data_IF_793353056994
#
_entry.id   IF_793353056994
#
_cell.length_a   1.000
_cell.length_b   1.000
_cell.length_c   1.000
_cell.angle_alpha   90.00
_cell.angle_beta   90.00
_cell.angle_gamma   90.00
#
_symmetry.space_group_name_H-M   'P 1'
#
loop_
_entity.id
_entity.type
_entity.pdbx_description
1 polymer ?
#
# COMPACT_ATOMS: atom_id res chain seq x y z
N UNK A 1 5.17 16.61 1.18
CA UNK A 1 4.88 14.99 1.13
C UNK A 1 6.10 14.13 0.76
N UNK A 2 7.03 15.31 -0.72
CA UNK A 2 7.75 14.54 -1.07
C UNK A 2 7.78 13.64 -2.27
N UNK A 3 6.31 13.67 -2.91
CA UNK A 3 5.82 12.20 -3.41
C UNK A 3 6.79 12.63 -5.57
N UNK A 4 6.93 13.15 -5.42
CA UNK A 4 7.69 13.31 -7.27
C UNK A 4 9.14 12.48 -6.81
N UNK A 5 9.72 12.63 -5.65
CA UNK A 5 10.94 11.46 -5.49
C UNK A 5 10.40 10.55 -4.99
N UNK A 6 9.69 10.10 -4.58
CA UNK A 6 9.02 8.78 -3.93
C UNK A 6 9.12 8.28 -5.85
N UNK A 7 7.72 8.96 -6.76
CA UNK A 7 7.83 8.42 -8.25
C UNK A 7 9.18 7.99 -8.93
N UNK A 8 10.28 9.05 -8.99
CA UNK A 8 11.78 8.77 -9.47
C UNK A 8 12.27 7.72 -9.05
N UNK A 9 12.37 7.81 -7.87
CA UNK A 9 12.63 6.25 -7.17
C UNK A 9 11.85 4.97 -7.45
N UNK A 10 11.00 4.96 -7.62
CA UNK A 10 9.80 4.21 -7.88
C UNK A 10 9.98 3.28 -9.07
N UNK A 11 9.63 4.49 -10.46
CA UNK A 11 9.74 3.94 -11.59
C UNK A 11 11.02 4.71 -12.61
N UNK A 12 12.49 4.34 -12.30
CA UNK A 12 13.67 5.27 -12.70
C UNK A 12 13.57 5.41 -13.88
N UNK A 13 13.51 4.56 -15.08
CA UNK A 13 13.01 4.75 -16.50
C UNK A 13 11.71 4.94 -17.10
N UNK A 14 10.55 5.71 -15.97
CA UNK A 14 9.65 5.30 -16.80
C UNK A 14 9.74 7.12 -17.32
N UNK A 15 8.75 7.34 -18.19
CA UNK A 15 8.30 8.76 -18.81
C UNK A 15 8.15 9.78 -17.98
N UNK A 16 7.67 11.16 -18.82
CA UNK A 16 7.55 12.55 -17.54
C UNK A 16 5.98 11.89 -17.27
N UNK A 17 5.34 11.74 -18.07
CA UNK A 17 3.89 11.18 -18.03
C UNK A 17 3.73 9.90 -16.92
N UNK A 18 4.92 9.14 -16.82
CA UNK A 18 4.50 7.78 -16.05
C UNK A 18 4.61 8.49 -14.82
N UNK A 19 5.95 9.00 -14.33
CA UNK A 19 6.21 9.76 -13.21
C UNK A 19 5.67 10.42 -12.59
N UNK A 20 4.53 11.34 -12.92
CA UNK A 20 3.61 11.64 -12.66
C UNK A 20 2.51 11.54 -12.84
N UNK A 21 1.87 10.66 -13.28
CA UNK A 21 0.89 9.40 -13.06
C UNK A 21 1.12 8.99 -11.57
N UNK A 22 2.63 8.26 -11.52
CA UNK A 22 2.91 7.57 -10.35
C UNK A 22 2.18 8.26 -9.30
N UNK A 23 3.62 9.80 -8.53
CA UNK A 23 3.26 10.62 -7.52
C UNK A 23 1.79 10.89 -7.71
N UNK A 24 0.55 11.46 -8.43
CA UNK A 24 -0.55 11.41 -8.13
C UNK A 24 -1.24 10.52 -7.97
N UNK A 25 -1.48 8.98 -7.84
CA UNK A 25 -1.46 7.76 -7.43
C UNK A 25 -1.46 7.71 -6.07
N UNK A 26 0.16 8.32 -5.72
CA UNK A 26 0.45 8.09 -4.83
C UNK A 26 -0.12 9.14 -3.66
N UNK A 27 -0.43 10.54 -3.88
CA UNK A 27 -0.89 11.52 -3.32
C UNK A 27 -2.48 11.31 -3.44
N UNK A 28 -3.16 10.33 -4.31
CA UNK A 28 -4.73 9.93 -4.16
C UNK A 28 -4.68 9.11 -2.64
N UNK A 29 -3.85 8.30 -2.85
CA UNK A 29 -3.77 7.16 -1.87
C UNK A 29 -3.43 8.11 -0.26
N UNK A 30 -2.32 8.72 -0.74
CA UNK A 30 -2.08 9.13 1.11
C UNK A 30 -3.13 10.07 1.55
N UNK A 31 -3.93 10.81 0.41
CA UNK A 31 -5.23 11.51 0.32
C UNK A 31 -6.43 11.08 0.87
N UNK A 32 -6.92 9.86 0.39
CA UNK A 32 -7.50 9.07 1.29
C UNK A 32 -7.22 8.34 2.69
N UNK A 33 -5.96 8.06 2.72
CA UNK A 33 -5.20 7.64 3.80
C UNK A 33 -6.04 8.68 5.10
N UNK A 34 -5.42 9.49 4.81
CA UNK A 34 -5.33 11.15 5.68
C UNK A 34 -6.54 11.42 5.77
N UNK A 35 -7.37 11.33 5.52
CA UNK A 35 -9.13 11.64 5.47
C UNK A 35 -9.97 10.50 6.84
N UNK A 36 -9.20 9.23 6.73
CA UNK A 36 -9.36 8.24 7.97
C UNK A 36 -8.77 8.47 9.46
N UNK A 37 -7.65 8.96 9.08
CA UNK A 37 -6.73 9.12 10.12
C UNK A 37 -6.90 10.64 11.19
N UNK A 38 -7.26 11.85 9.81
CA UNK A 38 -7.43 13.60 10.62
C UNK A 38 -8.71 13.60 11.20
N UNK A 39 -9.92 12.53 10.93
CA UNK A 39 -10.92 12.63 11.85
C UNK A 39 -11.19 11.69 12.76
N UNK A 40 -9.75 11.55 13.95
CA UNK A 40 -9.77 10.86 15.11
C UNK A 40 -10.82 10.89 15.92
N UNK A 41 -11.96 12.17 16.14
CA UNK A 41 -12.54 11.69 17.29
C UNK A 41 -14.15 11.40 16.56
N UNK A 42 -14.38 10.52 15.65
CA UNK A 42 -15.60 10.30 15.30
C UNK A 42 -16.24 9.84 13.62
N UNK A 43 -15.12 9.35 12.82
CA UNK A 43 -14.88 8.71 12.50
C UNK A 43 -16.60 7.35 12.14
N UNK A 44 -17.58 7.71 11.78
CA UNK A 44 -18.86 5.89 11.95
C UNK A 44 -18.58 5.44 10.72
N UNK A 45 -17.87 4.13 10.93
CA UNK A 45 -18.18 3.30 10.17
C UNK A 45 -18.77 3.48 8.52
N UNK A 46 -20.28 3.68 8.61
CA UNK A 46 -20.68 3.82 7.44
C UNK A 46 -20.74 5.07 6.53
N UNK A 47 -19.83 6.06 7.00
CA UNK A 47 -18.98 7.21 6.42
C UNK A 47 -17.47 6.40 5.54
N UNK A 48 -16.90 5.24 6.49
CA UNK A 48 -16.03 4.81 5.48
C UNK A 48 -17.01 3.85 4.23
N UNK A 49 -17.90 2.88 4.79
CA UNK A 49 -18.39 2.21 3.78
C UNK A 49 -18.89 3.29 2.44
N UNK A 50 -19.24 4.16 2.89
CA UNK A 50 -20.10 5.12 1.55
C UNK A 50 -19.01 5.70 1.01
N UNK A 51 -17.71 6.55 1.45
CA UNK A 51 -17.41 6.87 0.53
C UNK A 51 -16.56 5.61 -0.27
N UNK A 52 -16.03 4.40 0.21
CA UNK A 52 -15.68 3.38 -0.32
C UNK A 52 -16.38 2.76 -1.69
N UNK A 53 -17.57 2.77 -1.63
CA UNK A 53 -18.97 2.34 -2.42
C UNK A 53 -19.31 3.01 -3.48
N UNK A 54 -18.60 4.55 -3.56
CA UNK A 54 -18.34 5.85 -4.38
C UNK A 54 -17.20 5.43 -5.03
N UNK A 55 -16.06 5.36 -4.49
CA UNK A 55 -14.55 4.78 -5.17
C UNK A 55 -15.00 3.63 -6.10
N UNK A 56 -14.87 2.65 -5.18
CA UNK A 56 -15.37 1.51 -6.30
C UNK A 56 -16.33 1.59 -7.41
N UNK A 57 -17.78 2.37 -7.29
CA UNK A 57 -18.57 2.79 -8.38
C UNK A 57 -17.59 3.15 -9.50
N UNK A 58 -16.31 4.09 -9.22
CA UNK A 58 -15.64 4.75 -9.91
C UNK A 58 -14.93 4.04 -11.16
N UNK A 59 -14.63 3.29 -10.35
CA UNK A 59 -13.45 1.78 -11.26
C UNK A 59 -14.40 0.89 -12.02
N UNK A 60 -14.89 0.76 -11.17
CA UNK A 60 -16.01 -0.17 -12.13
C UNK A 60 -17.01 -0.05 -13.23
N UNK A 61 -16.75 1.28 -13.11
CA UNK A 61 -17.79 1.86 -14.50
C UNK A 61 -19.02 2.37 -14.19
N UNK A 62 -19.47 2.16 -12.81
CA UNK A 62 -20.80 3.26 -12.70
C UNK A 62 -21.21 4.68 -13.19
N UNK A 63 -22.15 4.79 -13.71
CA UNK A 63 -22.22 6.27 -14.24
C UNK A 63 -23.10 6.91 -12.82
N UNK A 64 -22.21 7.76 -12.68
CA UNK A 64 -22.86 8.53 -10.91
C UNK A 64 -22.33 10.06 -10.86
N UNK A 65 -23.05 10.95 -10.77
CA UNK A 65 -22.66 12.31 -10.33
C UNK A 65 -21.42 12.19 -9.48
N UNK A 66 -20.05 12.94 -9.45
CA UNK A 66 -18.99 12.75 -8.66
C UNK A 66 -19.83 13.91 -7.35
N UNK A 67 -19.74 13.41 -5.97
CA UNK A 67 -20.14 13.75 -4.85
C UNK A 67 -18.87 14.89 -4.64
N UNK A 68 -17.67 14.28 -4.70
CA UNK A 68 -16.67 15.00 -4.05
C UNK A 68 -15.53 15.08 -4.85
N UNK A 69 -14.39 15.61 -4.56
CA UNK A 69 -12.85 15.75 -5.33
C UNK A 69 -12.41 14.63 -5.64
N UNK A 70 -12.13 13.70 -4.43
CA UNK A 70 -11.79 12.38 -4.26
C UNK A 70 -12.11 11.40 -5.66
N UNK A 71 -13.41 11.28 -5.62
CA UNK A 71 -14.36 10.69 -7.50
C UNK A 71 -13.67 11.41 -8.21
N UNK A 72 -13.55 12.73 -8.35
CA UNK A 72 -12.99 13.28 -9.58
C UNK A 72 -11.75 12.61 -9.74
N UNK A 73 -10.79 13.02 -8.83
CA UNK A 73 -9.64 12.91 -9.35
C UNK A 73 -9.55 10.65 -9.36
N UNK A 74 -9.76 10.45 -8.73
CA UNK A 74 -9.67 8.84 -9.18
C UNK A 74 -10.05 8.35 -10.26
N UNK A 75 -11.60 9.37 -10.86
CA UNK A 75 -11.86 9.16 -12.43
C UNK A 75 -10.53 9.29 -13.57
N UNK A 76 -10.24 10.58 -12.89
CA UNK A 76 -8.97 11.16 -13.69
C UNK A 76 -7.76 10.19 -13.80
N UNK A 77 -7.57 9.46 -12.67
CA UNK A 77 -6.47 8.38 -12.22
C UNK A 77 -6.67 7.23 -13.42
N UNK A 78 -8.34 6.92 -12.96
CA UNK A 78 -8.75 5.82 -13.68
C UNK A 78 -9.04 5.13 -14.95
N UNK A 79 -8.81 6.22 -15.73
CA UNK A 79 -8.87 6.98 -17.58
C UNK A 79 -7.80 6.70 -18.10
N UNK A 80 -6.83 7.13 -17.06
CA UNK A 80 -5.34 7.58 -17.38
C UNK A 80 -4.59 5.99 -17.35
N UNK A 81 -4.59 5.10 -16.55
CA UNK A 81 -4.14 3.80 -16.34
C UNK A 81 -5.07 2.40 -17.19
N UNK A 82 -6.71 3.01 -16.80
CA UNK A 82 -6.97 1.77 -16.86
C UNK A 82 -7.21 1.15 -19.05
N UNK A 83 -7.25 2.08 -19.12
CA UNK A 83 -6.88 1.58 -20.82
C UNK A 83 -5.67 0.79 -21.48
N UNK A 84 -4.74 1.24 -20.66
CA UNK A 84 -3.55 0.89 -20.83
C UNK A 84 -3.05 -0.42 -20.46
N UNK A 85 -4.25 -0.86 -19.64
CA UNK A 85 -4.33 -2.47 -18.92
C UNK A 85 -4.93 -2.98 -19.76
N UNK A 86 -4.76 -4.99 -19.81
CA UNK A 86 -5.90 -5.90 -19.55
C UNK A 86 -6.60 -6.23 -19.09
N UNK A 87 -8.10 -6.49 -19.45
CA UNK A 87 -9.02 -6.98 -18.48
C UNK A 87 -8.55 -7.20 -17.08
N UNK A 88 -7.98 -8.69 -17.49
CA UNK A 88 -7.57 -9.19 -16.12
C UNK A 88 -6.81 -8.36 -15.12
N UNK A 89 -5.84 -7.41 -15.65
CA UNK A 89 -5.38 -6.66 -14.30
C UNK A 89 -6.68 -5.34 -13.60
N UNK A 90 -7.22 -5.17 -14.72
CA UNK A 90 -8.72 -4.05 -14.58
C UNK A 90 -8.98 -5.12 -13.23
N UNK A 91 -9.17 -6.34 -12.96
CA UNK A 91 -10.26 -6.84 -12.31
C UNK A 91 -9.38 -7.46 -11.29
N UNK A 92 -8.31 -7.64 -11.72
CA UNK A 92 -7.32 -7.79 -9.84
C UNK A 92 -7.26 -6.59 -9.20
N UNK A 93 -6.64 -5.65 -9.77
CA UNK A 93 -6.92 -3.91 -9.04
C UNK A 93 -7.77 -3.37 -8.73
N UNK A 94 -9.48 -3.91 -9.17
CA UNK A 94 -10.47 -3.40 -8.63
C UNK A 94 -10.85 -4.95 -7.12
N UNK A 95 -9.85 -5.84 -7.58
CA UNK A 95 -10.04 -6.86 -6.38
C UNK A 95 -9.21 -6.39 -5.01
N UNK A 96 -8.08 -5.86 -5.15
CA UNK A 96 -7.11 -5.60 -4.54
C UNK A 96 -7.72 -4.81 -4.02
N UNK A 97 -8.31 -3.35 -4.71
CA UNK A 97 -8.57 -1.96 -3.85
C UNK A 97 -9.97 -2.11 -2.93
N UNK A 98 -10.97 -3.14 -3.13
CA UNK A 98 -11.78 -4.20 -2.56
C UNK A 98 -11.41 -4.62 -1.23
N UNK A 99 -10.92 -5.24 -1.54
CA UNK A 99 -9.83 -5.67 -0.03
C UNK A 99 -9.72 -4.90 0.36
N UNK A 100 -8.48 -3.89 0.41
CA UNK A 100 -8.32 -2.72 0.89
C UNK A 100 -9.53 -2.00 1.72
N UNK A 101 -10.43 -1.73 1.20
CA UNK A 101 -11.68 -0.58 1.26
C UNK A 101 -12.78 -1.63 2.29
N UNK A 102 -12.71 -2.89 2.56
CA UNK A 102 -12.78 -3.76 3.22
C UNK A 102 -12.28 -4.21 4.37
N UNK A 103 -11.10 -3.55 4.30
CA UNK A 103 -9.97 -4.03 5.26
C UNK A 103 -10.49 -2.55 6.13
N UNK A 104 -10.55 -1.16 5.91
CA UNK A 104 -10.44 -0.15 6.29
C UNK A 104 -11.61 -0.23 7.14
N UNK A 105 -12.74 -0.63 6.85
CA UNK A 105 -14.05 -0.44 7.24
C UNK A 105 -14.10 -1.48 8.73
N UNK A 106 -13.57 -2.53 8.32
CA UNK A 106 -13.29 -3.17 9.73
C UNK A 106 -12.46 -2.91 10.67
N UNK A 107 -11.33 -2.09 10.11
CA UNK A 107 -10.39 -1.37 11.24
C UNK A 107 -11.25 -0.08 11.86
N UNK A 108 -11.76 0.86 11.03
CA UNK A 108 -12.76 1.64 11.37
C UNK A 108 -13.78 1.16 12.80
N UNK A 109 -14.42 -0.19 12.42
CA UNK A 109 -15.68 -0.95 13.31
C UNK A 109 -14.92 -1.08 13.98
N UNK A 110 -13.77 -1.75 14.64
CA UNK A 110 -13.03 -2.19 15.31
C UNK A 110 -12.61 -1.12 16.20
N UNK A 111 -12.25 -0.07 15.56
CA UNK A 111 -11.69 1.32 16.76
C UNK A 111 -12.78 1.42 17.25
N UNK A 112 -14.20 1.25 17.29
CA UNK A 112 -15.28 1.74 18.13
C UNK A 112 -15.37 1.15 19.31
N UNK A 113 -15.55 -0.59 18.80
CA UNK A 113 -15.53 -1.65 20.12
C UNK A 113 -14.29 -1.78 21.10
N UNK A 114 -13.32 -1.11 20.57
CA UNK A 114 -11.86 -1.11 21.57
C UNK A 114 -11.55 -2.34 21.90
N UNK A 115 -11.55 -3.58 21.24
CA UNK A 115 -11.25 -4.56 21.10
C UNK A 115 -9.76 -4.80 21.12
N UNK A 116 -8.84 -5.26 21.48
CA UNK A 116 -7.48 -5.29 21.41
C UNK A 116 -6.90 -6.61 20.26
N UNK A 117 -6.30 -5.90 19.01
CA UNK A 117 -6.13 -7.03 18.17
C UNK A 117 -5.13 -7.53 18.56
N UNK A 118 -4.92 -9.41 18.38
CA UNK A 118 -3.72 -9.98 18.62
C UNK A 118 -2.61 -9.95 17.45
N UNK A 119 -1.57 -9.86 17.51
CA UNK A 119 -0.34 -10.02 16.07
C UNK A 119 -0.64 -10.36 15.17
N UNK A 120 -1.50 -11.72 14.77
CA UNK A 120 -1.46 -12.47 13.69
C UNK A 120 -2.64 -11.91 13.08
N UNK A 121 -3.70 -11.09 13.58
CA UNK A 121 -5.21 -10.73 12.69
C UNK A 121 -4.61 -9.47 12.35
N UNK A 122 -3.62 -8.95 13.63
CA UNK A 122 -2.67 -7.09 12.92
C UNK A 122 -1.89 -7.23 11.62
N UNK A 123 -1.29 -8.47 11.44
CA UNK A 123 -0.23 -8.55 10.09
C UNK A 123 -1.01 -8.87 9.17
N UNK A 124 -2.16 -9.65 9.21
CA UNK A 124 -3.63 -9.98 7.72
C UNK A 124 -4.09 -8.31 7.47
N UNK A 125 -4.86 -7.39 8.82
CA UNK A 125 -5.18 -6.86 8.39
C UNK A 125 -4.43 -5.23 7.57
N UNK A 126 -3.06 -5.67 8.42
CA UNK A 126 -2.15 -4.39 8.45
C UNK A 126 -1.52 -4.76 6.18
N UNK A 127 -1.44 -5.59 5.74
CA UNK A 127 -1.21 -6.36 4.73
C UNK A 127 -2.21 -5.71 3.56
N UNK A 128 -3.32 -5.52 4.09
CA UNK A 128 -4.73 -5.40 3.48
C UNK A 128 -4.59 -3.84 3.56
N UNK A 129 -4.54 -3.15 4.75
CA UNK A 129 -4.68 -1.42 4.65
C UNK A 129 -3.67 -0.65 4.42
N UNK A 130 -2.69 -1.48 3.90
CA UNK A 130 -1.10 -0.35 3.88
C UNK A 130 -1.16 0.35 1.73
N UNK A 131 -2.72 -0.55 1.54
CA UNK A 131 -2.50 0.28 -0.09
C UNK A 131 -1.32 -0.36 -1.06
N UNK A 132 -0.40 -0.93 -0.22
CA UNK A 132 0.79 -1.66 -1.42
C UNK A 132 0.26 -2.43 -2.41
N UNK A 133 -0.95 -3.02 -2.39
CA UNK A 133 -0.92 -4.04 -3.13
C UNK A 133 -2.06 -3.43 -4.68
N UNK A 134 -2.36 -2.57 -3.76
CA UNK A 134 -3.07 -1.56 -5.50
C UNK A 134 -2.06 -0.76 -6.10
N UNK A 135 -0.88 -0.27 -5.38
CA UNK A 135 -0.31 0.41 -5.62
C UNK A 135 1.10 -0.66 -6.45
N UNK A 136 1.45 -1.77 -6.16
CA UNK A 136 2.15 -2.53 -7.11
C UNK A 136 1.25 -2.89 -8.30
N UNK A 137 0.08 -2.52 -8.47
CA UNK A 137 -0.93 -2.66 -9.36
C UNK A 137 -0.40 -1.63 -10.53
N UNK A 138 -0.80 -0.28 -10.21
CA UNK A 138 0.04 0.71 -10.90
C UNK A 138 0.90 0.61 -10.90
N UNK A 139 2.64 0.09 -10.76
CA UNK A 139 3.70 0.11 -11.86
C UNK A 139 3.80 -1.26 -12.41
N UNK A 140 2.85 -1.60 -12.38
CA UNK A 140 3.04 -2.61 -13.53
C UNK A 140 2.41 -1.71 -15.42
N UNK A 141 1.41 -0.95 -14.57
CA UNK A 141 1.66 0.11 -15.76
C UNK A 141 2.44 1.12 -15.75
N UNK A 142 2.72 1.76 -14.96
CA UNK A 142 3.54 3.62 -15.29
C UNK A 142 5.17 2.69 -15.33
N UNK A 143 5.70 1.27 -14.44
CA UNK A 143 6.97 1.00 -15.09
C UNK A 143 7.06 0.04 -16.81
N UNK A 144 6.12 -0.33 -17.08
CA UNK A 144 5.51 -1.16 -18.22
C UNK A 144 6.18 -2.58 -17.89
N UNK A 145 5.49 -2.98 -16.48
CA UNK A 145 6.47 -4.20 -16.06
C UNK A 145 4.91 -4.92 -15.42
N UNK A 146 4.03 -4.99 -16.78
CA UNK A 146 3.12 -6.61 -16.25
C UNK A 146 3.36 -7.31 -15.79
N UNK A 147 2.10 -8.05 -14.90
CA UNK A 147 1.79 -9.35 -14.56
C UNK A 147 2.67 -10.64 -15.01
N UNK A 148 3.67 -11.10 -15.05
CA UNK A 148 3.75 -12.85 -15.87
C UNK A 148 2.98 -13.05 -15.73
N UNK A 149 2.27 -13.94 -17.27
CA UNK A 149 1.34 -14.95 -17.50
C UNK A 149 2.10 -15.98 -16.57
N UNK A 150 2.40 -16.78 -16.09
CA UNK A 150 3.27 -17.69 -15.22
C UNK A 150 2.82 -18.40 -14.38
N UNK A 151 1.91 -19.62 -14.57
CA UNK A 151 1.75 -20.64 -13.35
C UNK A 151 2.35 -21.21 -12.72
N UNK A 152 3.46 -21.28 -13.25
CA UNK A 152 4.56 -21.97 -12.39
C UNK A 152 5.34 -21.51 -11.33
N UNK A 153 4.77 -20.13 -11.72
CA UNK A 153 5.26 -18.98 -10.68
C UNK A 153 4.80 -18.38 -10.20
N UNK A 154 3.18 -18.54 -10.08
CA UNK A 154 1.87 -17.86 -9.10
C UNK A 154 2.92 -17.61 -7.45
N UNK A 155 2.30 -18.87 -6.87
CA UNK A 155 2.89 -18.90 -5.67
C UNK A 155 4.12 -18.08 -5.10
N UNK A 156 4.95 -17.98 -6.02
CA UNK A 156 6.18 -16.96 -5.32
C UNK A 156 5.29 -15.33 -6.03
N UNK A 157 5.12 -14.87 -7.05
CA UNK A 157 4.77 -13.98 -7.18
C UNK A 157 3.96 -13.22 -6.30
N UNK A 158 2.85 -13.90 -5.73
CA UNK A 158 1.61 -14.24 -4.04
C UNK A 158 2.68 -13.72 -3.10
N UNK A 159 3.79 -14.36 -3.18
CA UNK A 159 4.46 -14.63 -1.97
C UNK A 159 5.40 -13.10 -2.13
N UNK A 160 5.62 -12.76 -3.31
CA UNK A 160 6.71 -11.39 -3.46
C UNK A 160 5.56 -10.19 -3.20
N UNK A 161 4.96 -10.09 -3.72
CA UNK A 161 3.59 -9.28 -3.21
C UNK A 161 3.61 -8.65 -1.70
N UNK A 162 3.07 -10.04 -1.22
CA UNK A 162 2.53 -10.36 0.40
C UNK A 162 3.81 -9.60 1.30
N UNK A 163 5.08 -10.30 0.89
CA UNK A 163 6.12 -9.60 1.55
C UNK A 163 6.45 -8.32 1.21
N UNK A 164 6.23 -7.44 -0.09
CA UNK A 164 6.32 -5.60 -0.39
C UNK A 164 4.76 -4.82 0.47
N UNK A 165 3.96 -5.71 0.22
CA UNK A 165 3.15 -5.47 1.25
C UNK A 165 3.16 -5.22 2.88
N UNK A 166 4.04 -6.03 3.39
CA UNK A 166 4.16 -6.44 4.56
C UNK A 166 5.24 -5.27 5.11
N UNK A 167 6.38 -5.07 4.13
CA UNK A 167 7.87 -4.30 4.49
C UNK A 167 7.21 -2.85 4.64
N UNK A 168 6.44 -2.70 3.27
CA UNK A 168 5.70 -1.05 3.12
C UNK A 168 5.01 -0.72 4.68
N UNK A 169 3.90 -1.82 4.98
CA UNK A 169 3.56 -1.66 6.34
C UNK A 169 4.02 -1.30 7.52
N UNK A 170 5.12 -2.40 8.10
CA UNK A 170 5.93 -2.57 9.10
C UNK A 170 6.97 -1.43 9.13
N UNK A 171 6.87 -0.77 8.23
CA UNK A 171 8.00 0.65 7.91
C UNK A 171 7.22 1.64 8.67
N UNK A 172 6.21 2.02 7.80
CA UNK A 172 4.92 2.54 8.20
C UNK A 172 4.88 2.63 9.28
N UNK A 173 4.68 1.47 10.06
CA UNK A 173 4.23 1.12 11.48
C UNK A 173 5.64 1.89 12.45
N UNK A 174 7.06 1.50 12.36
CA UNK A 174 8.14 1.96 12.85
C UNK A 174 8.24 3.68 12.54
N UNK A 175 7.45 3.98 11.27
CA UNK A 175 7.77 5.59 11.65
C UNK A 175 6.71 6.21 12.17
N UNK A 176 5.52 6.09 12.06
CA UNK A 176 4.36 6.28 12.67
C UNK A 176 4.19 5.60 14.44
N UNK A 177 5.18 5.28 14.77
CA UNK A 177 4.84 4.47 16.31
C UNK A 177 4.07 5.18 16.89
N UNK A 178 5.21 6.39 17.83
CA UNK A 178 4.53 7.67 18.41
C UNK A 178 3.55 8.15 18.57
N UNK A 179 2.50 8.47 17.13
CA UNK A 179 1.68 9.15 16.81
C UNK A 179 0.81 8.27 17.22
N UNK A 180 0.94 6.83 16.65
CA UNK A 180 -0.18 5.90 16.71
C UNK A 180 -0.45 5.61 18.33
N UNK A 181 0.73 5.25 19.03
CA UNK A 181 0.82 5.20 20.43
C UNK A 181 -0.13 6.40 21.62
N UNK A 182 0.43 7.73 21.22
CA UNK A 182 -0.10 8.63 21.34
C UNK A 182 -2.12 8.64 21.01
N UNK A 183 -2.35 8.56 19.91
CA UNK A 183 -3.58 8.55 19.53
C UNK A 183 -4.70 7.17 19.83
N UNK A 184 -3.76 6.09 20.80
CA UNK A 184 -4.38 4.66 20.60
C UNK A 184 -4.96 3.90 19.66
N UNK A 185 -3.80 4.03 18.57
CA UNK A 185 -4.11 3.32 17.17
C UNK A 185 -3.62 2.12 17.43
N UNK A 186 -3.55 0.74 16.84
CA UNK A 186 -3.11 -0.54 16.72
C UNK A 186 -2.15 -0.26 15.44
N UNK A 187 -0.83 -0.29 16.00
CA UNK A 187 0.52 -0.61 15.10
C UNK A 187 1.39 -1.55 15.48
N UNK A 188 2.27 -1.89 14.54
CA UNK A 188 2.97 -3.20 15.08
C UNK A 188 3.65 -3.01 16.32
N UNK A 189 4.29 -2.11 16.87
CA UNK A 189 4.84 -1.59 17.97
C UNK A 189 4.01 -2.04 19.01
N UNK A 190 2.64 -1.44 19.33
CA UNK A 190 1.86 -0.96 19.98
C UNK A 190 1.22 -2.86 20.40
N UNK A 191 1.10 -3.36 19.32
CA UNK A 191 0.70 -4.73 19.65
C UNK A 191 1.47 -5.79 19.80
N UNK A 192 3.21 -5.55 19.16
CA UNK A 192 3.74 -6.37 20.25
C UNK A 192 4.23 -6.13 21.57
N UNK A 193 4.04 -4.66 21.62
CA UNK A 193 4.62 -4.26 23.22
C UNK A 193 3.24 -5.29 24.41
N UNK A 194 2.21 -4.79 23.96
CA UNK A 194 0.97 -5.27 24.08
C UNK A 194 0.71 -7.13 24.27
N UNK A 195 1.27 -7.26 23.80
CA UNK A 195 1.18 -9.04 22.93
C UNK A 195 2.20 -9.72 24.13
N UNK A 196 3.48 -9.02 24.03
CA UNK A 196 4.69 -9.67 25.07
C UNK A 196 4.88 -9.43 26.11
N UNK A 197 3.98 -8.49 26.86
CA UNK A 197 4.39 -7.41 27.96
C UNK A 197 5.58 -6.63 27.81
N UNK A 198 6.13 -5.96 27.15
CA UNK A 198 7.25 -5.64 26.94
C UNK A 198 7.35 -4.10 26.63
N UNK A 199 8.45 -3.51 26.81
CA UNK A 199 8.64 -1.78 26.62
C UNK A 199 7.89 -1.89 25.01
N UNK A 200 7.88 -0.54 24.71
CA UNK A 200 8.14 -0.09 23.59
C UNK A 200 9.20 0.44 22.97
N UNK A 201 10.07 0.28 23.65
CA UNK A 201 11.74 0.38 22.80
C UNK A 201 11.94 -1.03 22.16
N UNK A 202 11.38 -1.97 23.21
CA UNK A 202 12.18 -3.84 22.92
C UNK A 202 10.91 -3.67 21.39
N UNK A 203 9.71 -3.88 21.74
CA UNK A 203 8.68 -3.90 20.72
C UNK A 203 8.85 -3.30 19.56
N UNK A 204 9.66 -2.46 19.13
CA UNK A 204 10.20 -1.21 18.12
C UNK A 204 11.01 -2.04 17.62
N UNK A 205 12.31 -2.88 18.70
CA UNK A 205 13.37 -3.21 17.76
C UNK A 205 13.05 -4.87 17.66
N UNK A 206 12.38 -5.25 18.05
CA UNK A 206 11.30 -6.51 17.48
C UNK A 206 10.58 -6.19 16.06
N UNK A 207 9.89 -5.62 16.00
CA UNK A 207 9.32 -4.60 14.61
C UNK A 207 10.43 -4.76 13.74
N UNK A 208 11.08 -3.98 14.02
CA UNK A 208 12.69 -3.38 13.17
C UNK A 208 13.31 -4.77 12.65
N UNK A 209 13.45 -6.49 13.48
CA UNK A 209 14.09 -7.10 13.23
C UNK A 209 13.05 -8.05 12.34
N UNK A 210 11.33 -7.99 13.29
CA UNK A 210 10.64 -8.66 11.61
C UNK A 210 10.41 -8.16 10.17
N UNK A 211 10.20 -6.45 10.19
CA UNK A 211 10.76 -5.91 8.68
C UNK A 211 11.85 -6.22 8.06
N UNK A 212 12.66 -6.68 8.66
CA UNK A 212 14.12 -7.13 7.99
C UNK A 212 14.33 -8.08 7.68
N UNK A 213 13.58 -9.20 8.86
CA UNK A 213 13.56 -10.72 8.22
C UNK A 213 12.51 -10.48 6.80
N UNK A 214 11.68 -9.80 6.57
CA UNK A 214 10.39 -9.65 5.48
C UNK A 214 11.06 -9.47 4.51
N UNK A 215 12.05 -8.30 4.20
CA UNK A 215 13.07 -7.56 3.53
C UNK A 215 14.35 -9.19 2.83
N UNK A 216 14.21 -10.22 3.96
CA UNK A 216 15.20 -11.39 3.20
C UNK A 216 14.68 -11.63 2.45
N UNK A 217 12.88 -12.37 3.07
CA UNK A 217 12.11 -13.28 2.23
C UNK A 217 11.90 -12.89 0.97
N UNK A 218 11.62 -11.39 0.93
CA UNK A 218 11.35 -10.26 -0.37
C UNK A 218 12.52 -10.87 -1.02
N UNK A 219 13.65 -10.48 -1.32
CA UNK A 219 14.82 -10.97 -1.87
C UNK A 219 15.01 -12.16 -2.35
N UNK A 220 14.64 -13.68 -1.29
CA UNK A 220 14.69 -14.76 -1.31
C UNK A 220 13.68 -15.44 -2.44
N UNK A 221 12.94 -14.78 -2.38
CA UNK A 221 11.50 -14.70 -3.48
C UNK A 221 11.52 -14.08 -4.86
N UNK A 222 12.34 -12.94 -4.92
CA UNK A 222 12.81 -12.66 -6.33
C UNK A 222 13.90 -12.98 -6.85
N UNK A 223 14.82 -13.88 -6.24
CA UNK A 223 15.92 -14.52 -6.51
C UNK A 223 15.26 -15.89 -7.14
N UNK A 224 13.80 -16.72 -6.24
CA UNK A 224 13.59 -17.85 -6.70
C UNK A 224 12.72 -17.48 -8.15
N UNK A 225 12.02 -16.36 -8.15
CA UNK A 225 11.02 -16.12 -9.49
C UNK A 225 12.17 -15.75 -10.14
N UNK A 226 13.42 -15.21 -10.50
CA UNK A 226 14.54 -15.18 -11.42
C UNK A 226 14.84 -16.25 -11.94
N UNK A 227 15.36 -17.34 -10.75
CA UNK A 227 16.14 -18.19 -11.22
C UNK A 227 15.43 -19.54 -11.75
N UNK A 228 13.58 -19.55 -11.88
CA UNK A 228 12.56 -20.14 -12.62
C UNK A 228 13.60 -21.10 -14.19
N UNK A 229 13.30 -21.39 -15.04
CA UNK A 229 13.74 -22.09 -16.10
C UNK A 229 13.09 -21.55 -17.13
N UNK A 230 13.22 -20.09 -17.09
CA UNK A 230 11.81 -19.04 -18.39
C UNK A 230 13.11 -18.97 -19.56
N UNK A 231 12.53 -18.71 -20.56
CA UNK A 231 13.11 -18.52 -22.05
C UNK A 231 12.36 -17.13 -22.20
N UNK A 232 13.28 -16.43 -23.20
CA UNK A 232 12.62 -15.37 -23.89
C UNK A 232 11.57 -14.29 -23.04
N UNK A 233 10.51 -13.56 -24.04
CA UNK A 233 9.75 -12.65 -23.66
C UNK A 233 9.59 -12.57 -21.93
N UNK A 234 9.02 -14.32 -21.00
CA UNK A 234 8.47 -14.83 -19.79
C UNK A 234 9.75 -14.47 -18.66
N UNK A 235 10.82 -14.60 -19.07
CA UNK A 235 12.36 -14.58 -18.41
C UNK A 235 12.43 -12.87 -18.21
N UNK A 236 11.89 -12.45 -19.67
CA UNK A 236 12.25 -10.61 -19.38
C UNK A 236 11.24 -10.23 -18.73
N UNK A 237 9.75 -10.71 -18.70
CA UNK A 237 8.48 -10.31 -17.85
C UNK A 237 8.91 -10.14 -16.34
N UNK A 238 9.21 -11.66 -16.05
CA UNK A 238 9.68 -11.72 -14.53
C UNK A 238 10.52 -10.61 -14.20
N UNK A 239 11.75 -10.65 -14.82
CA UNK A 239 13.22 -9.65 -14.48
C UNK A 239 12.00 -8.08 -14.42
N UNK A 240 11.37 -7.58 -14.96
CA UNK A 240 11.14 -6.20 -15.31
C UNK A 240 10.17 -6.37 -13.83
N UNK A 241 9.10 -7.01 -13.91
CA UNK A 241 8.38 -7.43 -12.76
C UNK A 241 8.78 -7.14 -11.57
N UNK A 242 10.05 -8.22 -11.05
CA UNK A 242 10.50 -8.09 -9.98
C UNK A 242 11.50 -7.05 -9.48
N UNK A 243 12.17 -6.12 -10.88
CA UNK A 243 12.48 -5.04 -10.79
C UNK A 243 12.17 -3.94 -10.31
N UNK A 244 10.47 -3.46 -10.84
CA UNK A 244 9.50 -2.46 -10.30
C UNK A 244 9.33 -2.43 -9.02
N UNK A 245 9.21 -4.03 -8.52
CA UNK A 245 8.71 -4.34 -7.19
C UNK A 245 10.08 -3.93 -5.97
N UNK A 246 11.14 -4.02 -6.50
CA UNK A 246 12.11 -3.97 -5.62
C UNK A 246 12.53 -2.17 -5.69
N UNK A 247 12.59 -1.74 -7.00
CA UNK A 247 12.24 -0.05 -6.69
C UNK A 247 11.05 0.44 -5.81
N UNK A 248 10.24 -0.01 -5.56
CA UNK A 248 8.84 0.23 -5.29
C UNK A 248 9.91 -0.09 -3.56
N UNK A 249 9.94 -1.19 -3.14
CA UNK A 249 10.36 -1.71 -1.72
C UNK A 249 11.28 -0.58 -1.52
N UNK A 250 12.22 0.00 -2.08
CA UNK A 250 13.80 0.93 -1.96
C UNK A 250 12.80 2.67 -1.80
N UNK A 251 12.57 2.66 -2.87
CA UNK A 251 11.64 3.95 -2.78
C UNK A 251 11.16 4.64 -1.68
N UNK A 252 9.46 3.72 -1.31
CA UNK A 252 9.22 3.27 0.34
C UNK A 252 10.10 3.93 1.36
N UNK A 253 10.98 3.00 1.59
CA UNK A 253 12.30 2.55 2.82
C UNK A 253 12.77 4.27 2.47
N UNK A 254 13.41 4.65 1.92
CA UNK A 254 13.48 6.07 1.36
C UNK A 254 12.92 7.13 1.85
N UNK A 255 11.45 7.14 1.29
CA UNK A 255 10.60 8.23 1.46
C UNK A 255 10.20 8.47 2.97
N UNK A 256 10.18 7.20 3.25
CA UNK A 256 9.45 6.98 4.83
C UNK A 256 10.61 7.69 5.67
N UNK A 257 11.85 7.48 5.36
CA UNK A 257 13.00 8.26 6.10
C UNK A 257 12.90 10.09 6.06
N UNK A 258 12.19 10.03 5.17
CA UNK A 258 12.80 11.68 4.43
C UNK A 258 11.36 12.57 4.20
N UNK A 259 10.20 12.19 4.90
CA UNK A 259 8.84 12.55 4.29
C UNK A 259 8.44 13.28 5.43
N UNK A 260 7.91 14.16 5.53
CA UNK A 260 7.51 15.29 6.51
C UNK A 260 6.17 15.04 6.91
N UNK A 261 5.27 13.90 6.67
CA UNK A 261 4.20 13.50 6.81
C UNK A 261 3.89 13.11 7.95
N UNK A 262 4.67 12.68 8.83
CA UNK A 262 4.83 12.19 9.95
C UNK A 262 5.52 13.41 11.13
N UNK A 263 5.96 14.34 10.60
CA UNK A 263 6.04 15.10 11.52
C UNK A 263 4.64 15.98 12.47
N UNK A 264 5.08 15.87 13.78
CA UNK A 264 3.88 16.65 14.41
C UNK A 264 2.74 18.02 13.72
N UNK A 265 3.88 18.88 12.94
CA UNK A 265 3.14 19.92 12.78
C UNK A 265 3.01 19.47 11.06
N UNK A 266 2.50 18.62 10.71
CA UNK A 266 1.90 18.49 9.76
C UNK A 266 0.52 18.14 10.14
N UNK A 267 0.04 17.81 10.42
CA UNK A 267 -1.49 17.62 10.91
C UNK A 267 -2.12 18.78 10.99
N UNK A 268 -1.66 20.02 11.25
CA UNK A 268 -1.90 21.30 11.69
C UNK A 268 -2.26 21.93 10.53
N UNK A 269 -1.56 21.53 9.20
CA UNK A 269 -1.84 22.95 8.20
C UNK A 269 -3.23 22.69 7.28
N UNK A 270 -3.64 23.87 6.92
CA UNK A 270 -5.09 23.40 6.46
C UNK A 270 -4.72 22.89 5.14
N UNK A 271 -5.57 22.48 4.50
CA UNK A 271 -5.71 22.12 3.12
C UNK A 271 -6.33 23.16 2.60
#
# INVERSE_FOLDING_TARGET
MRLGELAELTVPEGSDADLELTAQWAAFICLVDDRFDRSLVEIRPEEVASLFARLLNVITGGAAGFVSGLEQALDDLWRRTAPRMSTQWRERFVADYRDFALATQEEAAGRNDRVPMGLSDYVLRRRRTITALPLADILECTAGAPWPDLPMGEDLMRGLRRALADVAGWSNDLVSAEDDLREGRDNLVTVLSRERGCSVSSAREQATAMRDDRVRDFRALAAALTALPLLGTEREGVRRYVAALGSFVTATLHWLGVTHRFDAHWASRPM
#
